data_IF_068820261307
#
_entry.id   IF_068820261307
#
_cell.length_a   1.000
_cell.length_b   1.000
_cell.length_c   1.000
_cell.angle_alpha   90.00
_cell.angle_beta   90.00
_cell.angle_gamma   90.00
#
_symmetry.space_group_name_H-M   'P 1'
#
loop_
_entity.id
_entity.type
_entity.pdbx_description
1 polymer ?
#
# COMPACT_ATOMS: atom_id res chain seq x y z
N UNK A 1 27.71 15.17 -19.48
CA UNK A 1 27.93 15.55 -17.99
C UNK A 1 26.55 16.00 -17.57
N UNK A 2 26.61 15.05 -15.66
CA UNK A 2 25.78 15.45 -14.93
C UNK A 2 25.19 16.81 -14.90
N UNK A 3 23.96 16.73 -14.42
CA UNK A 3 23.33 17.91 -13.99
C UNK A 3 24.21 18.57 -12.65
N UNK A 4 24.53 17.93 -11.97
CA UNK A 4 25.20 18.50 -10.49
C UNK A 4 26.63 18.33 -10.45
N UNK A 5 27.36 18.55 -12.02
CA UNK A 5 28.66 18.15 -11.68
C UNK A 5 29.87 19.55 -11.78
N UNK A 6 29.09 20.54 -11.67
CA UNK A 6 30.12 21.62 -11.12
C UNK A 6 31.13 22.26 -10.05
N UNK A 7 31.40 21.36 -9.39
CA UNK A 7 32.22 20.98 -8.60
C UNK A 7 33.41 19.90 -8.54
N UNK A 8 32.45 19.30 -9.56
CA UNK A 8 33.83 17.92 -9.68
C UNK A 8 34.64 17.95 -11.12
N UNK A 9 35.87 17.50 -10.18
CA UNK A 9 36.97 17.66 -12.01
C UNK A 9 37.28 16.09 -12.70
N UNK A 10 36.55 14.90 -12.16
CA UNK A 10 36.64 13.59 -12.52
C UNK A 10 35.34 13.18 -12.71
N UNK A 11 35.21 12.24 -13.43
CA UNK A 11 33.34 11.53 -13.93
C UNK A 11 33.74 10.50 -12.70
N UNK A 12 32.48 10.81 -12.63
CA UNK A 12 32.33 9.69 -11.38
C UNK A 12 32.34 7.71 -11.87
N UNK A 13 33.05 7.20 -11.20
CA UNK A 13 33.43 5.51 -11.35
C UNK A 13 31.52 5.17 -11.61
N UNK A 14 31.67 4.13 -12.79
CA UNK A 14 30.69 3.27 -13.37
C UNK A 14 30.16 2.77 -12.09
N UNK A 15 30.94 2.13 -11.25
CA UNK A 15 30.08 1.33 -10.14
C UNK A 15 29.82 2.18 -9.22
N UNK A 16 29.60 3.56 -8.79
CA UNK A 16 29.38 4.07 -8.36
C UNK A 16 28.00 4.50 -8.66
N UNK A 17 28.07 5.11 -10.23
CA UNK A 17 26.71 5.11 -10.75
C UNK A 17 25.54 4.07 -10.57
N UNK A 18 25.86 3.28 -11.07
CA UNK A 18 25.12 1.82 -10.70
C UNK A 18 24.26 1.78 -9.56
N UNK A 19 25.28 1.78 -8.47
CA UNK A 19 25.52 1.61 -7.14
C UNK A 19 24.07 2.74 -6.64
N UNK A 20 24.02 3.68 -7.02
CA UNK A 20 23.34 5.29 -6.81
C UNK A 20 22.23 5.39 -7.76
N UNK A 21 22.57 4.67 -8.47
CA UNK A 21 20.88 4.50 -9.67
C UNK A 21 19.92 3.84 -9.15
N UNK A 22 18.74 4.89 -8.84
CA UNK A 22 17.41 4.28 -8.61
C UNK A 22 16.22 4.07 -9.36
N UNK A 23 16.63 4.15 -11.27
CA UNK A 23 15.87 3.99 -11.50
C UNK A 23 14.63 2.74 -12.19
N UNK A 24 15.59 1.69 -11.71
CA UNK A 24 15.32 0.17 -11.83
C UNK A 24 14.17 0.36 -10.78
N UNK A 25 13.67 0.93 -9.80
CA UNK A 25 12.37 0.68 -9.07
C UNK A 25 11.53 2.37 -8.82
N UNK A 26 12.60 3.25 -9.01
CA UNK A 26 11.17 4.49 -9.00
C UNK A 26 10.84 4.73 -10.47
N UNK A 27 11.38 4.01 -11.27
CA UNK A 27 10.00 4.46 -12.80
C UNK A 27 8.81 4.35 -12.36
N UNK A 28 8.32 3.62 -11.59
CA UNK A 28 7.10 3.35 -11.57
C UNK A 28 6.31 4.91 -10.98
N UNK A 29 6.82 5.60 -10.54
CA UNK A 29 6.52 7.01 -10.19
C UNK A 29 6.22 7.90 -11.13
N UNK A 30 6.60 7.59 -12.39
CA UNK A 30 6.78 8.34 -13.50
C UNK A 30 5.48 9.35 -13.65
N UNK A 31 4.35 8.61 -13.24
CA UNK A 31 2.83 9.52 -13.03
C UNK A 31 3.10 10.91 -12.09
N UNK A 32 3.51 10.18 -11.09
CA UNK A 32 3.26 10.68 -10.04
C UNK A 32 4.35 12.32 -10.33
N UNK A 33 5.71 11.68 -10.60
CA UNK A 33 6.86 12.88 -11.12
C UNK A 33 6.52 13.84 -12.28
N UNK A 34 5.59 13.50 -13.45
CA UNK A 34 5.19 14.61 -14.03
C UNK A 34 3.76 14.67 -13.55
N UNK A 35 2.82 14.81 -13.02
CA UNK A 35 1.91 15.68 -12.33
C UNK A 35 2.29 16.70 -11.25
N UNK A 36 3.46 16.15 -10.28
CA UNK A 36 3.84 17.23 -9.34
C UNK A 36 4.89 17.89 -10.19
N UNK A 37 5.39 17.99 -11.61
CA UNK A 37 6.09 18.87 -12.72
C UNK A 37 5.50 19.76 -13.38
N UNK A 38 3.92 19.18 -13.44
CA UNK A 38 2.81 20.29 -14.22
C UNK A 38 2.51 21.04 -13.56
N UNK A 39 2.41 20.64 -12.25
CA UNK A 39 1.56 21.46 -11.09
C UNK A 39 2.85 23.07 -10.97
N UNK A 40 4.02 22.42 -10.84
CA UNK A 40 5.36 22.89 -10.51
C UNK A 40 5.32 24.35 -11.81
N UNK A 41 5.36 23.79 -12.65
CA UNK A 41 5.81 24.65 -14.30
C UNK A 41 4.49 25.80 -14.17
N UNK A 42 3.31 25.41 -13.70
CA UNK A 42 1.87 26.25 -13.91
C UNK A 42 2.16 27.19 -12.57
N UNK A 43 2.34 26.74 -11.76
CA UNK A 43 3.09 27.75 -10.69
C UNK A 43 3.72 28.57 -10.68
N UNK A 44 4.85 28.15 -11.55
CA UNK A 44 6.35 28.95 -12.10
C UNK A 44 5.95 29.93 -12.95
N UNK A 45 5.05 29.78 -14.13
CA UNK A 45 4.45 30.68 -14.60
C UNK A 45 3.50 31.45 -14.41
N UNK A 46 2.79 31.33 -13.07
CA UNK A 46 1.16 32.24 -12.81
C UNK A 46 2.27 33.13 -11.97
N UNK A 47 3.14 32.90 -11.37
CA UNK A 47 4.03 34.09 -10.66
C UNK A 47 5.26 34.48 -11.37
N UNK A 48 5.15 34.08 -12.64
CA UNK A 48 5.99 34.89 -13.46
C UNK A 48 7.65 34.85 -13.53
N UNK A 49 7.62 33.79 -12.95
CA UNK A 49 8.75 33.15 -11.95
C UNK A 49 9.66 32.89 -13.81
N UNK A 50 8.91 32.34 -14.55
CA UNK A 50 9.19 32.34 -15.84
C UNK A 50 8.03 32.09 -17.23
N UNK A 51 8.74 32.71 -18.03
CA UNK A 51 7.26 33.16 -19.05
C UNK A 51 5.71 32.65 -19.49
N UNK A 52 4.75 32.47 -19.63
CA UNK A 52 3.88 31.85 -19.56
C UNK A 52 3.64 31.02 -20.47
N UNK A 53 4.10 31.06 -21.71
CA UNK A 53 4.10 30.74 -23.05
C UNK A 53 5.75 29.49 -22.28
N UNK A 54 6.13 30.12 -21.84
CA UNK A 54 7.45 28.37 -21.80
C UNK A 54 6.82 27.68 -20.63
N UNK A 55 5.80 27.94 -19.74
CA UNK A 55 5.24 27.22 -18.53
C UNK A 55 4.42 25.97 -19.64
N UNK A 56 3.29 26.53 -20.56
CA UNK A 56 2.74 26.28 -21.63
C UNK A 56 3.50 25.19 -21.91
N UNK A 57 4.32 25.64 -22.56
CA UNK A 57 5.48 24.67 -23.76
C UNK A 57 5.88 23.24 -22.65
N UNK A 58 6.03 23.54 -21.52
CA UNK A 58 7.11 22.72 -20.32
C UNK A 58 5.58 21.65 -20.32
N UNK A 59 4.07 22.34 -19.70
CA UNK A 59 3.35 21.26 -19.32
C UNK A 59 3.10 20.69 -20.24
N UNK A 60 2.89 21.08 -21.86
CA UNK A 60 2.43 19.98 -23.04
C UNK A 60 3.42 19.38 -23.22
N UNK A 61 4.66 19.69 -23.07
CA UNK A 61 5.70 18.50 -23.37
C UNK A 61 6.08 17.47 -22.34
N UNK A 62 5.22 17.80 -21.32
CA UNK A 62 5.20 17.17 -19.73
C UNK A 62 3.77 15.54 -20.35
N UNK A 63 3.15 16.05 -20.57
CA UNK A 63 1.74 15.60 -21.45
C UNK A 63 1.93 14.63 -22.63
N UNK A 64 2.61 14.85 -23.23
CA UNK A 64 3.40 14.32 -24.18
C UNK A 64 4.04 13.19 -23.92
N UNK A 65 4.98 13.11 -23.05
CA UNK A 65 5.88 12.64 -22.58
C UNK A 65 5.31 11.37 -21.20
N UNK A 66 4.14 11.80 -20.72
CA UNK A 66 3.20 10.35 -19.88
C UNK A 66 2.39 9.87 -21.38
N UNK A 67 1.62 10.22 -22.52
CA UNK A 67 1.35 9.62 -23.01
C UNK A 67 1.94 8.37 -23.97
N UNK A 68 3.14 8.99 -24.06
CA UNK A 68 4.20 7.78 -24.89
C UNK A 68 4.59 6.42 -23.97
N UNK A 69 5.12 7.12 -22.16
CA UNK A 69 5.33 6.07 -21.78
C UNK A 69 4.41 5.76 -21.35
N UNK A 70 3.03 5.68 -21.31
CA UNK A 70 1.61 5.01 -21.25
C UNK A 70 1.47 4.05 -22.54
N UNK A 71 2.01 4.84 -23.83
CA UNK A 71 2.10 3.64 -24.98
C UNK A 71 3.32 2.98 -24.99
N UNK A 72 4.45 2.76 -23.97
CA UNK A 72 5.20 1.93 -23.79
C UNK A 72 6.17 2.23 -25.08
N UNK A 73 6.54 3.81 -25.35
CA UNK A 73 7.18 4.58 -26.13
C UNK A 73 8.86 5.24 -25.74
N UNK A 74 8.98 4.85 -24.46
CA UNK A 74 9.82 5.19 -23.85
C UNK A 74 10.77 4.39 -22.93
N UNK A 75 11.98 4.19 -23.76
CA UNK A 75 12.99 3.87 -22.79
C UNK A 75 13.39 4.51 -21.57
N UNK A 76 13.61 4.09 -20.32
CA UNK A 76 14.78 5.14 -19.28
C UNK A 76 15.93 4.70 -19.29
N UNK A 77 16.79 5.72 -18.67
CA UNK A 77 18.09 5.38 -19.03
C UNK A 77 18.84 5.16 -17.85
N UNK A 78 19.69 4.29 -17.38
CA UNK A 78 20.63 4.11 -16.01
C UNK A 78 21.41 5.16 -15.82
N UNK A 79 21.66 6.07 -17.22
CA UNK A 79 22.89 7.00 -17.34
C UNK A 79 21.69 8.21 -16.52
N UNK A 80 20.57 8.55 -16.38
CA UNK A 80 19.78 9.33 -15.72
C UNK A 80 19.27 9.04 -14.14
N UNK A 81 20.15 7.80 -14.15
CA UNK A 81 20.36 7.81 -12.57
C UNK A 81 18.77 7.78 -11.91
N UNK A 82 18.14 8.58 -11.81
CA UNK A 82 16.33 8.13 -11.57
C UNK A 82 15.34 8.69 -12.43
N UNK A 83 13.75 8.21 -12.02
CA UNK A 83 12.91 8.54 -12.98
C UNK A 83 12.65 10.25 -13.02
N UNK A 84 13.20 11.43 -12.24
CA UNK A 84 13.21 12.77 -11.92
C UNK A 84 14.16 13.50 -13.29
N UNK A 85 15.11 12.41 -13.40
CA UNK A 85 16.14 13.13 -14.54
C UNK A 85 15.59 12.82 -15.68
N UNK A 86 15.30 11.09 -15.85
CA UNK A 86 14.84 10.54 -17.15
C UNK A 86 13.70 11.68 -17.64
N UNK A 87 12.64 11.72 -16.51
CA UNK A 87 11.71 12.78 -17.40
C UNK A 87 12.23 14.13 -18.01
N UNK A 88 12.68 14.81 -17.13
CA UNK A 88 13.55 16.01 -17.70
C UNK A 88 14.53 16.40 -18.29
N UNK A 89 15.43 15.11 -18.68
CA UNK A 89 16.28 14.89 -19.87
C UNK A 89 15.14 14.95 -21.23
N UNK A 90 14.22 13.91 -21.26
CA UNK A 90 13.81 13.48 -22.07
C UNK A 90 12.69 14.89 -22.89
N UNK A 91 12.25 15.56 -21.66
CA UNK A 91 11.46 17.41 -21.79
C UNK A 91 13.01 18.05 -22.30
N UNK A 92 13.61 17.85 -22.04
CA UNK A 92 15.15 18.95 -22.53
C UNK A 92 14.88 18.52 -24.10
N UNK A 93 15.54 17.38 -24.11
CA UNK A 93 15.45 16.85 -25.52
C UNK A 93 14.30 17.49 -26.61
N UNK A 94 13.25 17.47 -26.20
CA UNK A 94 11.93 17.72 -26.72
C UNK A 94 12.07 19.11 -27.00
N UNK A 95 11.96 19.94 -26.24
CA UNK A 95 11.73 21.34 -26.31
C UNK A 95 12.82 22.50 -26.05
N UNK A 96 13.86 21.63 -26.23
CA UNK A 96 15.17 22.57 -25.69
C UNK A 96 15.22 23.07 -24.59
N UNK A 97 16.20 24.25 -24.65
CA UNK A 97 16.60 25.02 -23.79
C UNK A 97 15.13 25.28 -22.41
N UNK A 98 14.21 25.44 -23.16
CA UNK A 98 12.79 25.93 -22.11
C UNK A 98 12.69 24.74 -21.05
N UNK A 99 13.24 23.51 -21.34
CA UNK A 99 12.60 22.22 -20.51
C UNK A 99 13.77 22.54 -19.59
N UNK A 100 14.88 22.70 -19.64
CA UNK A 100 15.69 23.33 -18.48
C UNK A 100 15.06 23.98 -17.26
N UNK A 101 13.86 24.83 -17.91
CA UNK A 101 13.72 25.76 -16.85
C UNK A 101 12.22 25.04 -15.75
N UNK A 102 12.04 23.98 -16.09
CA UNK A 102 11.13 23.17 -15.07
C UNK A 102 12.10 22.97 -13.87
N UNK A 103 13.21 23.27 -13.46
CA UNK A 103 13.61 22.53 -12.53
C UNK A 103 13.98 23.95 -11.39
N UNK A 104 13.88 25.35 -11.85
CA UNK A 104 13.54 26.77 -11.37
C UNK A 104 12.76 26.21 -10.26
N UNK A 105 13.57 26.73 -8.87
CA UNK A 105 13.25 27.22 -7.68
C UNK A 105 12.73 25.58 -6.42
N UNK A 106 13.11 24.84 -7.30
CA UNK A 106 12.67 23.18 -7.24
C UNK A 106 14.19 22.42 -6.39
N UNK A 107 13.93 21.35 -5.61
CA UNK A 107 15.23 20.43 -5.55
C UNK A 107 14.51 19.03 -5.63
N UNK A 108 15.70 18.28 -6.47
CA UNK A 108 15.36 17.02 -6.00
C UNK A 108 14.73 16.32 -4.96
N UNK A 109 14.89 17.13 -3.87
CA UNK A 109 14.38 16.61 -1.91
C UNK A 109 12.62 16.60 -2.27
N UNK A 110 12.72 17.95 -2.58
CA UNK A 110 10.83 17.83 -2.13
C UNK A 110 10.09 17.57 -4.01
N UNK A 111 11.19 17.43 -4.42
CA UNK A 111 10.08 16.75 -5.91
C UNK A 111 10.35 14.97 -5.37
N UNK A 112 11.10 14.21 -5.19
CA UNK A 112 10.99 13.14 -4.95
C UNK A 112 9.94 12.94 -3.65
N UNK A 113 9.71 13.90 -2.22
CA UNK A 113 9.00 13.64 -1.28
C UNK A 113 7.62 13.99 -1.77
N UNK A 114 6.98 14.99 -2.61
CA UNK A 114 5.78 14.80 -3.45
C UNK A 114 5.64 13.58 -4.39
N UNK A 115 6.25 13.21 -4.66
CA UNK A 115 6.17 12.13 -5.70
C UNK A 115 5.84 11.09 -5.03
N UNK A 116 6.27 10.10 -3.46
CA UNK A 116 6.60 9.36 -3.20
C UNK A 116 5.27 9.28 -2.13
N UNK A 117 4.87 11.18 -1.77
CA UNK A 117 3.49 10.93 -0.99
C UNK A 117 2.37 10.86 -1.93
N UNK A 118 2.21 11.26 -3.08
CA UNK A 118 1.31 11.08 -3.98
C UNK A 118 0.77 9.50 -4.11
N UNK A 119 2.22 9.03 -4.88
CA UNK A 119 1.72 7.42 -4.79
C UNK A 119 1.65 6.72 -3.64
N UNK A 120 1.74 6.96 -2.41
CA UNK A 120 1.30 6.17 -1.00
C UNK A 120 0.20 6.61 -1.21
N UNK A 121 -0.25 7.69 -1.43
CA UNK A 121 -2.61 7.81 -1.19
C UNK A 121 -2.49 6.96 -2.45
N UNK A 122 -2.64 7.03 -3.55
CA UNK A 122 -3.17 6.67 -4.52
C UNK A 122 -3.06 5.12 -4.01
N UNK A 123 -2.61 4.35 -3.62
CA UNK A 123 -2.43 3.03 -2.97
C UNK A 123 -3.25 2.65 -2.08
N UNK A 124 -3.20 3.26 -1.11
CA UNK A 124 -4.13 3.85 0.32
C UNK A 124 -5.18 3.44 -0.41
N UNK A 125 -5.72 4.27 -1.21
CA UNK A 125 -6.99 4.31 -1.62
C UNK A 125 -7.36 3.09 -2.78
N UNK A 126 -6.70 2.79 -3.52
CA UNK A 126 -6.59 1.49 -4.19
C UNK A 126 -6.78 0.21 -3.37
N UNK A 127 -5.91 -0.25 -2.40
CA UNK A 127 -6.01 -1.06 -0.92
C UNK A 127 -7.46 -0.81 0.04
N UNK A 128 -7.99 -0.03 0.36
CA UNK A 128 -9.57 0.76 0.55
C UNK A 128 -10.45 -0.32 -0.10
N UNK A 129 -10.34 0.37 -1.60
CA UNK A 129 -11.03 -0.39 -2.45
C UNK A 129 -11.21 -2.18 -2.42
N UNK A 130 -10.02 -2.57 -2.53
CA UNK A 130 -10.04 -3.95 -2.39
C UNK A 130 -10.21 -4.62 -0.79
N UNK A 131 -9.99 -3.86 0.27
CA UNK A 131 -10.36 -4.19 1.51
C UNK A 131 -12.29 -4.32 1.38
N UNK A 132 -12.56 -3.37 0.91
CA UNK A 132 -14.29 -2.84 0.68
C UNK A 132 -14.89 -4.66 -0.45
N UNK A 133 -14.08 -5.18 -1.40
CA UNK A 133 -14.61 -5.82 -2.25
C UNK A 133 -14.53 -6.87 -1.24
N UNK A 134 -13.70 -7.28 -0.35
CA UNK A 134 -13.43 -8.59 0.63
C UNK A 134 -14.64 -8.22 1.52
N UNK A 135 -14.90 -7.17 2.25
CA UNK A 135 -15.88 -6.91 2.93
C UNK A 135 -17.41 -7.29 2.05
N UNK A 136 -17.58 -7.03 1.22
CA UNK A 136 -18.72 -7.53 0.56
C UNK A 136 -19.00 -9.00 0.55
N UNK A 137 -17.54 -9.88 0.09
CA UNK A 137 -17.70 -11.54 0.35
C UNK A 137 -18.09 -11.96 1.36
N UNK A 138 -17.45 -11.25 2.46
CA UNK A 138 -17.72 -11.45 3.62
C UNK A 138 -19.45 -11.45 4.05
N UNK A 139 -19.90 -9.86 4.04
CA UNK A 139 -21.21 -9.78 3.82
C UNK A 139 -22.29 -11.01 3.02
N UNK A 140 -21.84 -11.53 2.04
CA UNK A 140 -22.50 -11.98 1.05
C UNK A 140 -22.55 -13.78 2.14
N UNK A 141 -21.81 -14.37 2.11
CA UNK A 141 -21.30 -15.52 3.07
C UNK A 141 -21.99 -15.41 4.04
N UNK A 142 -21.98 -14.43 5.16
CA UNK A 142 -23.09 -14.38 6.17
C UNK A 142 -24.02 -14.51 5.72
N UNK A 143 -24.65 -14.27 5.10
CA UNK A 143 -26.32 -13.79 4.18
C UNK A 143 -26.93 -15.76 4.19
N UNK A 144 -25.84 -15.80 3.39
CA UNK A 144 -26.07 -16.96 2.64
C UNK A 144 -25.85 -18.24 3.88
N UNK A 145 -25.58 -17.86 5.26
CA UNK A 145 -25.19 -18.57 6.41
C UNK A 145 -25.68 -18.84 7.69
N UNK A 146 -27.07 -17.29 7.65
CA UNK A 146 -27.20 -16.94 9.11
C UNK A 146 -27.46 -18.12 9.90
N UNK A 147 -28.49 -18.81 9.45
CA UNK A 147 -28.61 -20.38 10.36
C UNK A 147 -27.96 -21.50 10.53
N UNK A 148 -26.47 -21.39 10.22
CA UNK A 148 -25.76 -22.47 10.34
C UNK A 148 -24.90 -22.92 11.39
N UNK A 149 -24.97 -23.26 12.32
CA UNK A 149 -24.73 -23.37 13.75
C UNK A 149 -23.23 -24.11 13.40
N UNK A 150 -22.15 -23.76 13.75
CA UNK A 150 -20.90 -24.18 14.17
C UNK A 150 -20.36 -24.14 15.84
N UNK A 151 -19.60 -25.13 15.94
CA UNK A 151 -19.02 -24.75 17.29
C UNK A 151 -18.31 -23.48 16.99
N UNK A 152 -18.62 -22.54 18.47
CA UNK A 152 -17.25 -21.90 18.43
C UNK A 152 -15.98 -22.20 19.74
N UNK A 153 -14.79 -21.68 19.11
CA UNK A 153 -13.46 -22.19 20.02
C UNK A 153 -12.97 -21.35 20.98
N UNK A 154 -12.63 -21.43 22.31
CA UNK A 154 -11.24 -20.73 22.95
C UNK A 154 -10.19 -21.99 22.65
N UNK A 155 -9.29 -21.63 23.02
CA UNK A 155 -8.11 -22.39 23.28
C UNK A 155 -8.07 -23.84 22.44
N UNK A 156 -8.81 -23.58 21.22
CA UNK A 156 -8.86 -25.14 20.02
C UNK A 156 -9.56 -26.02 20.92
N UNK A 157 -10.36 -25.43 21.70
CA UNK A 157 -11.67 -26.55 22.67
C UNK A 157 -13.03 -25.94 22.05
N UNK A 158 -13.78 -26.92 21.88
CA UNK A 158 -14.29 -26.24 21.88
C UNK A 158 -15.63 -25.74 23.23
N UNK A 159 -16.40 -24.63 22.57
CA UNK A 159 -16.68 -23.62 24.26
C UNK A 159 -18.16 -23.49 23.60
N UNK A 160 -18.79 -22.69 22.97
CA UNK A 160 -20.25 -22.78 22.97
C UNK A 160 -20.68 -22.07 21.70
N UNK A 161 -21.84 -22.66 21.10
CA UNK A 161 -22.60 -22.82 19.86
C UNK A 161 -22.30 -21.07 19.30
N UNK A 162 -22.08 -20.96 18.02
CA UNK A 162 -22.35 -19.82 17.44
C UNK A 162 -22.76 -20.49 15.82
N UNK A 163 -22.70 -19.32 15.02
CA UNK A 163 -23.19 -19.63 13.26
C UNK A 163 -22.00 -18.88 12.88
N UNK A 164 -21.57 -19.88 11.75
CA UNK A 164 -20.74 -19.30 10.38
C UNK A 164 -20.60 -18.17 9.80
N UNK A 165 -21.93 -17.11 10.13
CA UNK A 165 -22.56 -15.72 10.00
C UNK A 165 -21.46 -15.35 10.72
N UNK A 166 -21.99 -15.22 12.13
CA UNK A 166 -21.38 -14.43 13.22
C UNK A 166 -19.63 -14.37 13.29
N UNK A 167 -19.02 -15.59 12.66
CA UNK A 167 -18.02 -15.79 12.54
C UNK A 167 -16.93 -14.74 11.47
N UNK A 168 -17.84 -15.18 10.23
CA UNK A 168 -17.55 -14.16 9.05
C UNK A 168 -17.49 -12.73 9.37
N UNK A 169 -18.81 -12.47 10.36
CA UNK A 169 -18.76 -10.98 10.79
C UNK A 169 -17.90 -10.13 11.47
N UNK A 170 -17.06 -11.24 12.34
CA UNK A 170 -15.66 -11.05 13.13
C UNK A 170 -14.72 -10.67 12.38
N UNK A 171 -14.73 -11.21 11.41
CA UNK A 171 -13.41 -10.77 10.60
C UNK A 171 -13.53 -9.38 9.39
N UNK A 172 -15.10 -9.06 9.24
CA UNK A 172 -15.58 -8.52 8.57
C UNK A 172 -15.09 -7.11 9.51
N UNK A 173 -15.41 -7.51 10.89
CA UNK A 173 -15.21 -5.81 11.60
C UNK A 173 -13.34 -5.93 12.01
N UNK A 174 -12.82 -6.71 11.50
CA UNK A 174 -11.09 -6.46 11.73
C UNK A 174 -10.82 -5.62 10.63
N UNK A 175 -11.62 -6.18 9.20
CA UNK A 175 -11.21 -5.26 8.21
C UNK A 175 -11.75 -3.82 8.00
N UNK A 176 -13.32 -3.38 8.44
CA UNK A 176 -13.43 -2.42 8.61
C UNK A 176 -12.37 -1.69 9.89
N UNK A 177 -11.98 -1.82 10.95
CA UNK A 177 -11.19 -1.01 11.52
C UNK A 177 -9.18 -0.92 10.85
N UNK A 178 -9.16 -1.72 9.57
CA UNK A 178 -8.19 -1.42 8.61
C UNK A 178 -8.13 -0.17 7.75
N UNK A 179 -9.77 -0.44 7.06
CA UNK A 179 -10.16 0.62 6.61
C UNK A 179 -9.95 2.22 7.12
N UNK A 180 -10.44 2.16 8.46
CA UNK A 180 -10.46 3.05 9.32
C UNK A 180 -8.80 3.74 9.36
N UNK A 181 -7.90 2.64 9.53
CA UNK A 181 -6.25 3.51 9.93
C UNK A 181 -5.97 3.62 7.97
N UNK A 182 -6.44 3.29 7.16
CA UNK A 182 -5.72 3.56 6.09
C UNK A 182 -6.63 4.90 5.69
N UNK A 183 -7.38 5.50 6.31
CA UNK A 183 -8.43 6.68 6.22
C UNK A 183 -7.57 7.92 6.93
N UNK A 184 -7.10 7.55 8.13
CA UNK A 184 -6.54 7.87 9.25
C UNK A 184 -5.18 8.32 8.72
N UNK A 185 -4.35 7.54 8.15
CA UNK A 185 -3.25 7.56 6.97
C UNK A 185 -3.40 8.83 6.11
N UNK A 186 -4.12 8.73 5.46
CA UNK A 186 -4.76 9.35 4.24
C UNK A 186 -4.66 11.01 4.97
N UNK A 187 -5.83 11.29 5.65
CA UNK A 187 -5.60 12.57 7.00
C UNK A 187 -4.16 13.26 7.50
N UNK A 188 -3.87 12.56 7.44
CA UNK A 188 -2.41 12.75 8.16
C UNK A 188 -1.06 13.42 6.88
N UNK A 189 -1.75 12.47 6.15
CA UNK A 189 -0.11 12.93 5.19
C UNK A 189 -0.82 13.79 4.04
N UNK A 190 -1.93 14.41 4.17
CA UNK A 190 -2.57 15.44 3.22
C UNK A 190 -2.14 16.97 3.58
N UNK A 191 -0.62 16.35 3.49
CA UNK A 191 -0.03 18.19 3.35
C UNK A 191 0.65 18.05 2.20
N UNK A 192 1.63 19.07 1.22
CA UNK A 192 2.13 18.97 0.13
C UNK A 192 3.67 19.50 0.61
N UNK A 193 4.78 18.99 0.09
CA UNK A 193 5.99 19.15 0.36
C UNK A 193 6.61 20.52 -0.83
N UNK A 194 5.98 19.90 -1.63
CA UNK A 194 6.63 20.86 -3.01
C UNK A 194 6.52 22.49 -2.39
N UNK A 195 7.79 22.73 -2.75
CA UNK A 195 8.29 24.22 -2.48
C UNK A 195 9.10 24.06 -1.24
N UNK A 196 9.25 23.46 -0.80
CA UNK A 196 10.23 23.49 0.55
C UNK A 196 11.54 23.24 -0.40
N UNK A 197 11.91 23.24 -1.68
CA UNK A 197 13.16 22.97 -1.89
C UNK A 197 13.93 22.15 -1.15
N UNK A 198 15.85 22.15 -1.25
CA UNK A 198 16.45 21.45 -1.09
C UNK A 198 15.78 20.66 0.64
N UNK A 199 15.63 21.93 1.51
CA UNK A 199 15.78 22.09 3.11
C UNK A 199 14.91 23.41 3.53
N UNK A 200 15.43 25.06 2.96
CA UNK A 200 15.11 26.07 3.69
C UNK A 200 14.48 26.93 2.05
N UNK A 201 13.42 26.14 1.59
CA UNK A 201 12.74 27.11 0.40
C UNK A 201 13.41 27.17 -0.37
N UNK A 202 12.99 28.17 -1.57
CA UNK A 202 13.91 29.18 -2.73
C UNK A 202 13.40 30.67 -2.41
N UNK A 203 14.67 31.51 -2.99
CA UNK A 203 14.47 32.84 -2.92
C UNK A 203 13.70 33.41 -4.30
N UNK A 204 12.89 32.63 -4.55
CA UNK A 204 11.98 33.08 -5.38
C UNK A 204 10.40 33.35 -4.80
N UNK A 205 9.77 33.93 -5.38
CA UNK A 205 8.54 34.06 -4.93
C UNK A 205 7.46 32.92 -5.13
N UNK A 206 7.33 31.65 -4.72
CA UNK A 206 6.59 30.53 -5.12
C UNK A 206 5.65 30.59 -4.24
N UNK A 207 4.60 30.07 -4.73
CA UNK A 207 3.16 29.66 -4.29
C UNK A 207 2.91 28.47 -4.13
N UNK A 208 3.15 28.14 -2.73
CA UNK A 208 2.80 26.49 -2.10
C UNK A 208 1.24 26.27 -2.04
N UNK A 209 0.56 27.48 -1.90
CA UNK A 209 -0.77 26.75 -1.94
C UNK A 209 -1.00 26.43 -3.03
N UNK A 210 -0.63 27.20 -3.94
CA UNK A 210 -1.70 26.94 -5.61
C UNK A 210 -0.78 25.49 -6.05
N UNK A 211 0.69 25.15 -5.04
CA UNK A 211 0.83 23.64 -6.00
C UNK A 211 0.07 22.72 -5.34
N UNK A 212 -0.08 22.57 -3.53
CA UNK A 212 -0.87 22.20 -3.13
C UNK A 212 -2.40 21.65 -3.47
N UNK A 213 -3.10 22.80 -3.80
CA UNK A 213 -4.15 23.00 -4.61
C UNK A 213 -4.46 21.78 -5.72
N UNK A 214 -3.43 21.99 -6.22
CA UNK A 214 -3.32 21.77 -7.99
C UNK A 214 -3.03 20.26 -7.95
N UNK A 215 -2.31 19.65 -6.74
CA UNK A 215 -1.94 18.31 -6.50
C UNK A 215 -2.95 17.35 -5.33
N UNK A 216 -3.78 18.08 -5.11
CA UNK A 216 -5.23 17.54 -4.48
C UNK A 216 -5.13 17.33 -2.62
N UNK A 217 -3.85 18.47 -2.12
CA UNK A 217 -3.76 18.41 -0.67
C UNK A 217 -4.36 19.55 0.03
N UNK A 218 -4.46 19.76 0.70
CA UNK A 218 -5.12 20.17 1.93
C UNK A 218 -4.41 21.84 2.24
N UNK A 219 -3.01 21.73 2.03
CA UNK A 219 -2.45 22.69 2.38
C UNK A 219 -0.85 22.43 2.48
N UNK A 220 0.21 22.92 2.11
CA UNK A 220 1.54 23.16 2.07
C UNK A 220 2.11 22.70 3.31
N UNK A 221 3.09 21.67 3.60
CA UNK A 221 3.61 21.48 5.05
C UNK A 221 4.39 22.76 5.92
N UNK A 222 3.77 22.74 6.58
CA UNK A 222 4.21 23.87 7.52
C UNK A 222 5.56 23.98 7.91
N UNK A 223 6.47 23.22 7.76
CA UNK A 223 7.74 23.18 8.64
C UNK A 223 8.88 22.65 6.78
N UNK A 224 9.91 23.81 6.57
CA UNK A 224 10.78 22.96 4.74
C UNK A 224 11.78 21.76 5.02
N UNK A 225 12.31 21.90 6.77
CA UNK A 225 12.88 20.85 6.91
C UNK A 225 12.38 19.92 7.14
N UNK A 226 11.28 19.25 7.72
CA UNK A 226 10.55 18.24 8.28
C UNK A 226 10.04 17.67 6.79
N UNK A 227 9.37 19.01 6.23
CA UNK A 227 8.75 18.55 4.64
C UNK A 227 9.63 17.25 3.90
N UNK A 228 10.84 17.64 3.64
CA UNK A 228 11.91 16.63 2.74
C UNK A 228 12.96 15.62 3.29
N UNK A 229 11.93 15.74 4.83
CA UNK A 229 12.76 14.58 6.02
C UNK A 229 11.76 13.24 6.25
N UNK A 230 10.67 14.03 6.27
CA UNK A 230 9.19 13.07 6.47
C UNK A 230 8.90 11.84 5.79
N UNK A 231 8.72 10.92 6.26
CA UNK A 231 8.27 9.55 6.11
C UNK A 231 7.26 8.77 6.86
N UNK A 232 7.18 9.86 7.65
CA UNK A 232 5.97 9.24 8.86
C UNK A 232 4.98 8.69 8.02
N UNK A 233 4.08 9.03 6.95
CA UNK A 233 3.03 8.75 6.51
C UNK A 233 3.36 7.25 5.34
N UNK A 234 4.72 6.97 5.50
CA UNK A 234 5.05 5.79 4.88
C UNK A 234 4.95 4.56 5.64
N UNK A 235 5.80 4.96 6.86
CA UNK A 235 5.76 3.70 8.15
C UNK A 235 4.40 3.86 8.97
N UNK A 236 3.54 4.78 8.51
CA UNK A 236 2.50 4.87 9.23
C UNK A 236 1.50 3.75 8.27
N UNK A 237 1.60 3.84 6.74
CA UNK A 237 0.80 2.85 5.74
C UNK A 237 1.95 1.50 5.71
N UNK A 238 2.72 1.47 5.99
CA UNK A 238 3.09 0.16 6.43
C UNK A 238 2.96 -0.60 7.19
N UNK A 239 2.69 0.08 8.83
CA UNK A 239 2.31 -0.20 9.75
C UNK A 239 0.43 -0.67 9.59
N UNK A 240 -0.13 0.13 9.13
CA UNK A 240 -1.56 -0.48 8.57
C UNK A 240 -1.27 -1.60 8.10
N UNK A 241 -0.84 -1.61 6.57
CA UNK A 241 -0.91 -3.02 5.86
C UNK A 241 -0.30 -4.11 6.72
N UNK A 242 0.51 -4.01 7.92
CA UNK A 242 1.05 -4.71 8.97
C UNK A 242 0.42 -5.49 9.65
N UNK A 243 -0.75 -4.97 9.76
CA UNK A 243 -1.95 -5.28 10.75
C UNK A 243 -2.88 -5.84 9.92
N UNK A 244 -3.43 -5.36 8.60
CA UNK A 244 -4.29 -5.79 7.57
C UNK A 244 -3.38 -7.54 7.64
N UNK A 245 -2.28 -7.42 7.02
CA UNK A 245 -1.77 -8.92 6.78
C UNK A 245 -2.12 -10.05 7.87
N UNK A 246 -2.07 -8.97 9.56
CA UNK A 246 -2.23 -9.96 10.39
C UNK A 246 -3.40 -11.00 10.69
N UNK A 247 -4.33 -9.89 10.41
CA UNK A 247 -5.83 -10.52 10.06
C UNK A 247 -6.05 -11.42 8.74
N UNK A 248 -5.71 -11.10 7.61
CA UNK A 248 -5.73 -11.82 6.68
C UNK A 248 -5.58 -13.63 7.71
N UNK A 249 -3.89 -13.37 7.78
CA UNK A 249 -3.12 -14.44 8.64
C UNK A 249 -3.94 -14.61 9.42
N UNK A 250 -4.34 -14.30 10.40
CA UNK A 250 -5.21 -15.41 11.47
C UNK A 250 -6.67 -15.80 10.37
N UNK A 251 -6.92 -15.12 9.10
CA UNK A 251 -7.96 -15.82 9.24
C UNK A 251 -8.07 -16.93 8.55
N UNK A 252 -6.51 -16.73 7.45
CA UNK A 252 -6.25 -17.86 6.72
C UNK A 252 -5.84 -19.76 7.65
N UNK A 253 -5.45 -19.09 9.44
CA UNK A 253 -5.31 -19.82 9.79
C UNK A 253 -6.72 -21.19 10.21
N UNK A 254 -7.85 -20.25 10.34
CA UNK A 254 -9.36 -20.87 10.13
C UNK A 254 -9.50 -21.07 9.57
N UNK A 255 -9.39 -20.71 8.04
CA UNK A 255 -9.50 -21.76 7.01
C UNK A 255 -8.93 -22.67 6.71
N UNK A 256 -7.50 -22.97 7.02
CA UNK A 256 -6.62 -24.04 6.99
C UNK A 256 -7.19 -24.93 8.22
N UNK A 257 -7.24 -24.52 9.57
CA UNK A 257 -8.08 -25.47 10.30
C UNK A 257 -9.35 -26.44 9.86
N UNK A 258 -10.43 -25.43 9.44
CA UNK A 258 -11.70 -25.50 9.29
C UNK A 258 -11.64 -26.55 7.47
N UNK A 259 -10.54 -26.19 6.53
CA UNK A 259 -10.43 -27.51 5.50
C UNK A 259 -9.76 -28.94 6.14
N UNK A 260 -9.23 -29.21 7.56
CA UNK A 260 -8.61 -29.93 7.64
C UNK A 260 -9.67 -31.27 7.54
N UNK A 261 -8.72 -32.14 7.67
CA UNK A 261 -9.18 -33.60 7.72
C UNK A 261 -10.31 -33.88 9.08
N UNK A 262 -9.80 -33.21 10.04
CA UNK A 262 -10.88 -33.43 11.49
C UNK A 262 -11.67 -32.23 11.38
N UNK A 263 -11.70 -30.80 10.92
CA UNK A 263 -12.76 -30.62 11.06
C UNK A 263 -13.62 -30.53 9.86
N UNK A 264 -13.50 -30.38 8.92
CA UNK A 264 -14.29 -30.54 7.46
C UNK A 264 -15.49 -29.87 7.28
N UNK A 265 -15.41 -28.69 7.84
CA UNK A 265 -15.88 -27.04 7.81
C UNK A 265 -16.34 -26.77 6.92
N UNK A 266 -15.23 -26.72 6.31
CA UNK A 266 -15.11 -25.68 4.29
C UNK A 266 -14.50 -26.80 3.72
N UNK A 267 -15.10 -26.34 2.44
CA UNK A 267 -14.02 -26.71 1.24
C UNK A 267 -13.59 -25.61 0.49
N UNK A 268 -12.25 -25.62 -0.23
CA UNK A 268 -12.21 -25.22 -0.81
C UNK A 268 -12.00 -25.76 -2.29
N UNK A 269 -12.15 -24.18 -3.22
CA UNK A 269 -12.47 -24.60 -4.54
C UNK A 269 -11.23 -25.20 -5.12
N UNK A 270 -10.92 -25.86 -5.98
CA UNK A 270 -10.30 -26.20 -6.90
C UNK A 270 -9.28 -25.76 -7.54
N UNK A 271 -10.11 -24.35 -7.92
CA UNK A 271 -9.28 -23.26 -8.68
C UNK A 271 -8.02 -22.59 -7.56
N UNK A 272 -8.23 -22.69 -6.46
CA UNK A 272 -7.64 -22.12 -5.60
C UNK A 272 -6.94 -23.00 -4.03
N UNK A 273 -6.83 -24.55 -5.18
CA UNK A 273 -6.24 -25.34 -3.88
C UNK A 273 -5.26 -26.42 -4.80
N UNK A 274 -4.10 -26.86 -4.28
CA UNK A 274 -3.29 -27.64 -4.99
C UNK A 274 -3.77 -29.22 -4.43
N UNK A 275 -3.20 -29.78 -5.34
CA UNK A 275 -3.42 -31.28 -5.29
C UNK A 275 -1.47 -31.84 -4.74
N UNK A 276 -1.62 -33.36 -4.95
CA UNK A 276 -0.33 -34.19 -4.38
C UNK A 276 0.08 -34.54 -5.82
N UNK A 277 1.49 -34.63 -6.39
CA UNK A 277 1.89 -35.77 -7.48
C UNK A 277 2.03 -37.27 -6.90
N UNK A 278 1.87 -37.51 -5.78
CA UNK A 278 1.77 -39.10 -5.28
C UNK A 278 0.50 -39.18 -4.58
N UNK A 279 -0.38 -38.28 -3.98
CA UNK A 279 -1.04 -38.97 -2.93
C UNK A 279 -2.53 -38.00 -3.72
N UNK A 280 -2.93 -38.63 -4.36
CA UNK A 280 -4.28 -38.61 -5.21
C UNK A 280 -5.20 -37.40 -4.59
N UNK A 281 -5.34 -38.52 -3.02
CA UNK A 281 -6.62 -38.04 -2.90
C UNK A 281 -6.57 -36.58 -2.00
N UNK A 282 -5.53 -35.91 -2.04
CA UNK A 282 -4.56 -34.91 -1.45
C UNK A 282 -4.83 -33.59 -1.92
N UNK A 283 -5.66 -32.94 -0.80
CA UNK A 283 -6.10 -31.63 -1.56
C UNK A 283 -5.63 -30.70 -0.52
N UNK A 284 -4.92 -29.85 -0.66
CA UNK A 284 -3.84 -28.66 0.22
C UNK A 284 -4.32 -27.24 -0.32
N UNK A 285 -4.95 -26.58 1.26
CA UNK A 285 -5.16 -25.22 1.13
C UNK A 285 -4.02 -24.32 0.87
N UNK A 286 -3.23 -24.33 -0.13
CA UNK A 286 -1.82 -23.75 -0.37
C UNK A 286 -2.38 -22.08 -0.40
N UNK A 287 -3.66 -21.31 -0.87
CA UNK A 287 -3.41 -20.10 -0.93
C UNK A 287 -3.53 -19.50 0.56
N UNK A 288 -4.24 -20.23 1.26
CA UNK A 288 -4.10 -19.92 2.60
C UNK A 288 -2.90 -19.97 3.47
N UNK A 289 -2.05 -21.00 3.06
CA UNK A 289 -0.76 -21.10 3.76
C UNK A 289 0.14 -20.02 3.21
N UNK A 290 0.05 -19.81 2.02
CA UNK A 290 1.40 -18.71 1.24
C UNK A 290 0.66 -17.06 2.00
N UNK A 291 -0.52 -16.92 1.96
CA UNK A 291 -1.25 -15.68 2.01
C UNK A 291 -0.77 -15.26 4.51
N UNK A 292 -0.54 -16.56 4.52
CA UNK A 292 -0.12 -16.25 5.92
C UNK A 292 1.05 -16.44 6.14
N UNK A 293 1.88 -17.05 5.02
CA UNK A 293 3.44 -16.88 5.36
C UNK A 293 3.81 -15.29 4.66
N UNK A 294 2.99 -14.95 3.64
CA UNK A 294 3.37 -13.91 2.78
C UNK A 294 3.02 -12.48 3.65
N UNK A 295 2.42 -12.52 4.84
CA UNK A 295 2.54 -11.55 6.11
C UNK A 295 4.11 -10.94 6.79
N UNK A 296 4.87 -11.73 6.90
CA UNK A 296 6.34 -11.98 7.65
C UNK A 296 6.98 -11.10 6.26
N UNK A 297 7.02 -10.90 4.88
CA UNK A 297 7.08 -10.11 4.25
C UNK A 297 6.90 -8.68 4.37
N UNK A 298 5.80 -8.34 4.90
CA UNK A 298 4.90 -7.21 4.97
C UNK A 298 5.64 -6.79 5.96
N UNK A 299 5.84 -7.40 7.36
CA UNK A 299 6.80 -6.72 8.39
C UNK A 299 7.97 -6.84 8.58
N UNK A 300 8.72 -7.55 7.07
CA UNK A 300 9.94 -7.11 6.95
C UNK A 300 10.23 -5.20 6.62
N UNK A 301 9.42 -5.07 5.27
CA UNK A 301 9.02 -3.81 5.11
C UNK A 301 8.90 -2.85 6.05
N UNK A 302 8.22 -3.02 6.84
CA UNK A 302 7.64 -1.90 7.95
C UNK A 302 8.85 -2.03 9.29
N UNK A 303 9.80 -3.08 9.15
CA UNK A 303 11.08 -3.10 10.29
C UNK A 303 12.01 -2.41 8.99
N UNK A 304 12.35 -2.39 7.75
CA UNK A 304 13.40 -1.94 6.90
C UNK A 304 13.13 -0.59 6.99
N UNK A 305 11.93 0.22 6.78
CA UNK A 305 11.80 1.52 7.23
C UNK A 305 11.86 2.01 8.27
N UNK A 306 11.66 2.14 9.23
CA UNK A 306 12.12 1.72 10.54
C UNK A 306 13.11 1.95 10.67
N UNK A 307 14.46 0.69 10.36
CA UNK A 307 15.74 0.78 10.90
C UNK A 307 16.43 1.91 10.11
N UNK A 308 16.13 2.31 8.30
CA UNK A 308 16.57 3.23 7.88
C UNK A 308 16.45 4.36 8.47
N UNK A 309 14.82 4.96 8.68
CA UNK A 309 14.59 6.12 9.04
C UNK A 309 15.52 6.05 10.70
N UNK A 310 16.11 5.55 11.48
CA UNK A 310 15.86 5.61 12.90
C UNK A 310 17.83 6.43 12.90
N UNK A 311 17.91 7.47 13.67
CA UNK A 311 19.01 8.33 13.88
C UNK A 311 19.47 9.13 12.67
N UNK A 312 18.80 8.68 11.32
CA UNK A 312 19.13 10.13 10.45
C UNK A 312 18.70 11.62 10.72
N UNK A 313 19.85 12.40 10.38
CA UNK A 313 19.60 14.11 10.96
C UNK A 313 18.68 14.07 9.75
N UNK A 314 18.13 15.92 10.13
CA UNK A 314 17.35 16.41 9.26
C UNK A 314 18.59 16.96 7.66
N UNK A 315 17.86 17.18 6.63
CA UNK A 315 16.27 16.92 6.29
C UNK A 315 16.66 15.76 5.47
N UNK A 316 17.76 15.78 4.36
CA UNK A 316 17.67 14.41 3.42
C UNK A 316 18.88 13.75 4.01
N UNK A 317 18.98 12.51 3.56
CA UNK A 317 20.04 11.80 3.47
C UNK A 317 20.04 10.46 2.41
N UNK A 318 21.10 10.00 1.36
CA UNK A 318 20.83 8.95 0.62
C UNK A 318 20.10 7.97 0.97
N UNK A 319 20.46 7.97 2.54
CA UNK A 319 19.56 6.58 3.01
C UNK A 319 18.22 6.31 3.05
N UNK A 320 17.86 7.72 2.62
CA UNK A 320 16.11 7.89 2.39
C UNK A 320 15.64 7.17 0.91
N UNK A 321 16.60 6.66 0.18
CA UNK A 321 16.52 6.36 -1.19
C UNK A 321 16.11 4.84 -0.77
N UNK A 322 16.15 4.24 0.08
CA UNK A 322 15.83 3.17 0.62
C UNK A 322 14.41 2.85 1.27
N UNK A 323 13.37 4.11 0.86
CA UNK A 323 12.39 3.82 1.91
C UNK A 323 11.09 3.64 0.68
N UNK A 324 11.47 3.47 -0.48
CA UNK A 324 10.74 3.28 -1.63
C UNK A 324 10.49 1.24 -1.97
N UNK A 325 11.88 0.79 -2.01
CA UNK A 325 11.25 -0.86 -1.87
C UNK A 325 10.65 -1.55 -1.33
N UNK A 326 10.89 -1.18 0.04
CA UNK A 326 10.34 -1.82 0.77
C UNK A 326 8.81 -1.68 1.18
N UNK A 327 8.08 -0.30 0.44
CA UNK A 327 6.68 0.21 0.22
C UNK A 327 5.99 -0.66 -0.93
N UNK A 328 7.24 -0.31 -1.99
CA UNK A 328 6.28 -0.87 -2.79
C UNK A 328 6.07 -2.25 -3.10
N UNK A 329 7.42 -3.12 -2.34
CA UNK A 329 7.11 -4.63 -2.06
C UNK A 329 5.93 -5.06 -1.03
N UNK A 330 5.63 -4.07 -0.36
CA UNK A 330 4.53 -4.11 0.41
C UNK A 330 3.15 -3.86 -0.36
N UNK A 331 2.86 -2.69 -0.71
CA UNK A 331 1.76 -2.32 -2.24
C UNK A 331 1.31 -4.36 -2.81
N UNK A 332 2.43 -4.18 -3.37
CA UNK A 332 2.65 -5.23 -4.40
C UNK A 332 1.90 -6.64 -3.84
N UNK A 333 2.49 -6.99 -2.74
CA UNK A 333 2.16 -8.21 -1.70
C UNK A 333 0.51 -8.02 -1.23
N UNK A 334 -0.06 -6.90 -0.69
CA UNK A 334 -1.17 -6.86 0.05
C UNK A 334 -1.93 -6.80 -1.86
N UNK A 335 -2.16 -6.07 -2.63
CA UNK A 335 -2.66 -6.27 -3.41
C UNK A 335 -2.60 -7.38 -4.55
N UNK A 336 -1.85 -8.04 -4.44
CA UNK A 336 -2.04 -9.20 -4.96
C UNK A 336 -2.43 -10.47 -3.75
N UNK A 337 -2.51 -10.06 -2.59
CA UNK A 337 -3.62 -11.11 -1.48
C UNK A 337 -4.46 -10.70 -1.32
N UNK A 338 -4.90 -9.73 -1.24
CA UNK A 338 -6.86 -9.07 -1.17
C UNK A 338 -7.54 -9.98 -1.95
N UNK A 339 -7.11 -10.06 -3.59
CA UNK A 339 -7.66 -10.31 -4.61
C UNK A 339 -7.78 -11.98 -4.57
N UNK A 340 -6.57 -12.24 -3.97
CA UNK A 340 -7.33 -13.64 -4.51
C UNK A 340 -7.82 -14.53 -3.04
N UNK A 341 -7.49 -13.84 -1.75
CA UNK A 341 -8.25 -14.01 -0.87
C UNK A 341 -9.70 -14.34 -0.67
N UNK A 342 -10.41 -13.23 -1.31
CA UNK A 342 -11.46 -12.93 -1.33
C UNK A 342 -12.22 -13.61 -2.42
N UNK A 343 -11.17 -14.25 -3.56
CA UNK A 343 -11.88 -15.49 -4.53
C UNK A 343 -11.96 -16.68 -4.07
N UNK A 344 -11.03 -17.08 -3.41
CA UNK A 344 -10.86 -18.14 -2.05
C UNK A 344 -11.85 -18.12 -1.78
N UNK A 345 -12.64 -17.22 -0.83
CA UNK A 345 -13.67 -17.20 0.37
C UNK A 345 -15.21 -17.14 -0.39
N UNK A 346 -15.06 -16.43 -1.48
CA UNK A 346 -16.36 -16.40 -2.78
C UNK A 346 -16.78 -17.69 -3.12
N UNK A 347 -15.68 -18.44 -3.60
CA UNK A 347 -16.07 -20.08 -4.12
C UNK A 347 -16.29 -21.18 -3.19
N UNK A 348 -15.53 -20.80 -1.91
CA UNK A 348 -15.24 -21.76 -0.70
C UNK A 348 -16.99 -22.45 -0.56
N UNK A 349 -16.95 -23.91 -0.35
CA UNK A 349 -18.28 -24.24 0.46
C UNK A 349 -18.27 -24.26 1.80
N UNK A 350 -19.41 -24.55 2.16
CA UNK A 350 -19.56 -24.06 3.52
C UNK A 350 -20.20 -25.62 3.92
N UNK A 351 -19.97 -26.28 4.52
CA UNK A 351 -20.06 -27.84 5.23
C UNK A 351 -21.11 -28.09 6.37
N UNK A 352 -22.16 -26.81 6.27
CA UNK A 352 -23.34 -26.79 7.31
C UNK A 352 -23.38 -28.05 7.88
N UNK A 353 -23.68 -29.65 7.57
CA UNK A 353 -24.11 -30.56 8.03
C UNK A 353 -22.89 -30.86 9.26
N UNK A 354 -21.81 -30.85 8.82
CA UNK A 354 -20.29 -30.83 9.80
C UNK A 354 -20.19 -30.02 10.41
N UNK A 355 -20.44 -29.30 10.46
CA UNK A 355 -20.74 -27.77 11.51
C UNK A 355 -22.06 -28.22 12.41
N UNK A 356 -22.96 -28.73 11.96
CA UNK A 356 -24.23 -29.20 13.08
C UNK A 356 -23.74 -30.20 13.53
N UNK A 357 -23.16 -31.25 13.02
CA UNK A 357 -22.35 -32.41 13.41
C UNK A 357 -21.46 -31.95 14.76
N UNK A 358 -20.85 -31.63 14.19
CA UNK A 358 -19.76 -31.38 15.89
C UNK A 358 -20.70 -30.33 16.95
N UNK A 359 -21.43 -29.45 16.48
CA UNK A 359 -21.70 -28.36 17.47
C UNK A 359 -22.98 -29.54 18.64
N UNK A 360 -23.16 -30.63 17.82
CA UNK A 360 -23.90 -31.73 18.55
C UNK A 360 -23.25 -32.37 19.81
N UNK A 361 -22.28 -31.76 19.82
CA UNK A 361 -21.15 -32.82 21.29
C UNK A 361 -19.99 -32.09 21.75
N UNK A 362 -20.06 -32.79 22.74
CA UNK A 362 -19.26 -31.92 23.91
C UNK A 362 -19.82 -31.30 24.81
N UNK A 363 -21.39 -30.88 25.04
CA UNK A 363 -22.16 -30.57 25.64
C UNK A 363 -22.02 -28.69 26.10
N UNK A 364 -21.45 -28.25 24.57
CA UNK A 364 -21.47 -26.72 24.64
C UNK A 364 -22.41 -26.15 24.76
N UNK A 365 -23.95 -26.41 25.16
CA UNK A 365 -24.73 -26.01 25.63
C UNK A 365 -24.70 -25.82 27.21
N UNK A 366 -24.12 -26.48 27.84
CA UNK A 366 -24.10 -26.35 29.34
C UNK A 366 -24.21 -25.33 29.89
N UNK A 367 -23.57 -24.00 29.58
CA UNK A 367 -23.90 -22.88 30.25
C UNK A 367 -25.00 -22.51 29.66
N UNK A 368 -25.90 -22.71 28.56
CA UNK A 368 -27.07 -21.92 28.85
C UNK A 368 -28.46 -22.76 29.61
N UNK A 369 -27.82 -24.12 29.72
CA UNK A 369 -28.93 -24.93 30.95
C UNK A 369 -28.32 -24.16 31.50
N UNK A 370 -27.35 -23.88 32.29
CA UNK A 370 -26.98 -23.18 34.20
C UNK A 370 -27.57 -22.47 34.06
N UNK A 371 -27.47 -21.00 32.71
CA UNK A 371 -28.32 -19.29 32.71
C UNK A 371 -30.13 -20.23 33.45
N UNK A 372 -29.98 -20.61 31.80
CA UNK A 372 -31.95 -21.43 32.43
C UNK A 372 -32.52 -21.72 33.80
N UNK A 373 -31.67 -22.13 34.67
CA UNK A 373 -31.72 -22.68 36.07
C UNK A 373 -31.47 -21.66 36.86
N UNK A 374 -31.13 -20.98 36.46
CA UNK A 374 -30.06 -20.01 37.55
C UNK A 374 -31.64 -18.89 37.34
N UNK A 375 -31.82 -18.77 36.20
CA UNK A 375 -33.64 -17.74 35.56
C UNK A 375 -34.84 -18.59 36.84
N UNK A 376 -34.20 -19.69 37.24
CA UNK A 376 -35.89 -20.46 37.72
C UNK A 376 -34.90 -20.67 38.71
N UNK A 377 -34.34 -19.85 39.41
CA UNK A 377 -33.90 -19.79 41.24
C UNK A 377 -33.03 -20.65 41.71
N UNK A 378 -32.24 -21.30 40.57
CA UNK A 378 -31.05 -22.21 41.36
C UNK A 378 -29.77 -21.40 41.32
N UNK A 379 -28.90 -21.37 42.09
CA UNK A 379 -27.33 -20.69 42.58
C UNK A 379 -26.69 -21.36 41.03
N UNK A 380 -25.85 -20.46 40.80
CA UNK A 380 -25.43 -20.88 39.38
C UNK A 380 -24.00 -21.66 39.92
#
# INVERSE_FOLDING_TARGET
>A
MKLWAGRFQKETDALVNDFNSSISFDARMYREDITGSIAHAAMLGRQGIIKEHEAEKIIDGLKAILADIEAGQVEFSLENEDIHMNIETILTQRIGDTGKRLHTARSRNDQVAVDFRMYVRKEIQAIIGLILDLEKVLVRKAEANLDTVMPGYTHLQRAQPTTFAHAMMAYANMFKRDVTRLEDCLARMDECPLGAGALATSTYPVDRFQTAQALGFSKPTDNSLDSVSDRDFALEFLSACSILMMHLSRFSEEIILWCSWEFKFVELDDAYSTGSSIMPQKKNPDVAELLRGKTGRVYGSLITLLTVMKGLPLAYNKDMQEDKEPVFDAVDTVEMCLPVFAAMLDTMTVRTDNMRKAAGHGFINATDCADYLTKKGMPF
#
